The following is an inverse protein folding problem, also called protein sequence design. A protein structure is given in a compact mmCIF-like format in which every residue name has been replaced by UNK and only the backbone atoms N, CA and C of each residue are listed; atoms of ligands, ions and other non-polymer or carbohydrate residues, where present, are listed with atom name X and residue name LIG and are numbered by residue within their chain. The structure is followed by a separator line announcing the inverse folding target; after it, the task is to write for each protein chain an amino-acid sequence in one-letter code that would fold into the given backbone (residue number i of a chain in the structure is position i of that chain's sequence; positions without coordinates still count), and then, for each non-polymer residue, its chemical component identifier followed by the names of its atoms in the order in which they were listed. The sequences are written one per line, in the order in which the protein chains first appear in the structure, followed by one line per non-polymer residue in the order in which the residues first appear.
data_IF_984182578809
#
_entry.id   IF_984182578809
#
_cell.length_a   1.000
_cell.length_b   1.000
_cell.length_c   1.000
_cell.angle_alpha   90.00
_cell.angle_beta   90.00
_cell.angle_gamma   90.00
#
_symmetry.space_group_name_H-M   'P 1'
#
loop_
_entity.id
_entity.type
_entity.pdbx_description
1 polymer ?
#
# COMPACT_ATOMS: atom_id res chain seq x y z
N UNK A 1 13.16 10.72 57.21
CA UNK A 1 13.63 9.86 56.42
C UNK A 1 12.72 8.68 55.28
N UNK A 2 11.98 8.33 55.45
CA UNK A 2 11.20 7.72 54.41
C UNK A 2 10.70 8.71 53.82
N UNK A 3 10.19 9.61 53.79
CA UNK A 3 9.46 10.82 53.26
C UNK A 3 10.16 11.28 51.67
N UNK A 4 11.73 11.05 52.32
CA UNK A 4 12.44 11.77 51.50
C UNK A 4 13.04 10.24 50.25
N UNK A 5 12.78 9.14 50.92
CA UNK A 5 13.27 8.14 49.94
C UNK A 5 11.90 7.75 49.24
N UNK A 6 10.76 8.68 49.57
CA UNK A 6 9.48 8.21 48.97
C UNK A 6 9.49 9.38 47.33
N UNK A 7 9.81 10.66 48.25
CA UNK A 7 9.83 11.75 47.02
C UNK A 7 11.36 11.42 45.94
N UNK A 8 12.27 10.84 46.00
CA UNK A 8 13.35 10.29 45.44
C UNK A 8 13.12 9.23 44.18
N UNK A 9 11.91 8.24 45.01
CA UNK A 9 11.20 6.99 44.23
C UNK A 9 10.65 7.72 42.97
N UNK A 10 9.66 8.45 43.42
CA UNK A 10 8.60 9.49 42.78
C UNK A 10 9.50 10.16 41.93
N UNK A 11 10.15 11.20 41.88
CA UNK A 11 11.25 11.87 40.88
C UNK A 11 11.99 11.02 39.81
N UNK A 12 12.61 9.72 40.35
CA UNK A 12 12.82 8.95 39.30
C UNK A 12 11.88 8.34 38.32
N UNK A 13 11.07 7.92 39.06
CA UNK A 13 9.82 7.29 38.18
C UNK A 13 9.30 8.20 37.26
N UNK A 14 9.18 9.61 37.58
CA UNK A 14 8.61 10.45 36.54
C UNK A 14 10.27 10.96 35.47
N UNK A 15 11.41 10.85 35.74
CA UNK A 15 12.28 11.11 35.27
C UNK A 15 12.45 9.72 34.29
N UNK A 16 12.04 8.76 34.20
CA UNK A 16 11.88 7.32 33.52
C UNK A 16 11.12 7.71 32.21
N UNK A 17 9.22 8.21 32.72
CA UNK A 17 8.43 8.57 32.19
C UNK A 17 8.49 9.26 31.51
N UNK A 18 9.10 10.66 31.71
CA UNK A 18 9.44 11.56 30.95
C UNK A 18 10.33 10.85 29.56
N UNK A 19 11.59 10.22 29.80
CA UNK A 19 12.41 10.10 28.92
C UNK A 19 11.94 8.60 27.95
N UNK A 20 10.66 7.87 28.39
CA UNK A 20 10.29 6.79 27.46
C UNK A 20 9.15 7.80 26.76
N UNK A 21 8.67 8.84 27.13
CA UNK A 21 7.92 9.77 26.11
C UNK A 21 8.97 10.05 25.45
N UNK A 22 9.84 10.47 25.78
CA UNK A 22 10.69 11.41 24.68
C UNK A 22 11.20 10.55 23.42
N UNK A 23 11.56 9.15 23.96
CA UNK A 23 12.34 8.29 23.36
C UNK A 23 10.76 7.97 21.85
N UNK A 24 9.76 7.61 23.00
CA UNK A 24 8.53 7.37 21.86
C UNK A 24 8.07 8.28 20.45
N UNK A 25 8.51 9.47 20.95
CA UNK A 25 7.95 10.86 20.33
C UNK A 25 9.43 10.68 19.52
N UNK A 26 10.43 10.38 19.38
CA UNK A 26 11.31 10.29 18.26
C UNK A 26 11.26 8.87 17.69
N UNK A 27 11.12 8.06 18.00
CA UNK A 27 10.61 6.57 17.26
C UNK A 27 9.44 6.66 16.17
N UNK A 28 8.07 7.73 17.08
CA UNK A 28 7.19 7.88 15.85
C UNK A 28 7.91 9.03 14.46
N UNK A 29 8.58 10.19 15.35
CA UNK A 29 8.91 10.89 14.01
C UNK A 29 9.65 10.53 13.02
N UNK A 30 10.60 9.29 13.42
CA UNK A 30 11.55 8.91 12.46
C UNK A 30 10.74 7.55 11.53
N UNK A 31 9.65 7.07 12.39
CA UNK A 31 8.82 5.66 11.41
C UNK A 31 7.94 7.11 10.69
N UNK A 32 7.22 7.92 11.05
CA UNK A 32 6.84 8.64 9.94
C UNK A 32 7.12 9.31 9.27
N UNK A 33 8.33 10.03 8.66
CA UNK A 33 8.86 10.44 7.74
C UNK A 33 9.26 9.26 6.81
N UNK A 34 10.26 7.94 7.42
CA UNK A 34 10.06 6.65 6.73
C UNK A 34 8.87 6.72 5.84
N UNK A 35 7.85 6.53 6.26
CA UNK A 35 6.68 6.19 5.40
C UNK A 35 5.92 6.76 5.05
N UNK A 36 6.08 7.87 5.02
CA UNK A 36 6.06 9.60 4.56
C UNK A 36 6.38 9.36 3.15
N UNK A 37 7.90 9.35 2.85
CA UNK A 37 8.27 9.07 1.65
C UNK A 37 7.88 8.22 0.37
N UNK A 38 7.30 7.18 1.32
CA UNK A 38 6.59 5.60 0.64
C UNK A 38 5.00 6.28 0.34
N UNK A 39 4.36 7.77 0.55
CA UNK A 39 3.44 8.08 0.28
C UNK A 39 3.04 8.50 -1.59
N UNK A 40 2.27 8.08 -2.28
CA UNK A 40 2.30 7.88 -3.75
C UNK A 40 2.73 6.99 -4.01
N UNK A 41 3.71 5.29 -3.53
CA UNK A 41 3.90 4.59 -3.84
C UNK A 41 3.49 2.95 -3.82
N UNK A 42 3.79 2.13 -4.65
CA UNK A 42 3.39 0.93 -3.94
C UNK A 42 4.37 0.21 -3.19
N UNK A 43 3.63 -0.44 -2.29
CA UNK A 43 4.25 -1.10 -1.09
C UNK A 43 3.68 -2.66 -1.28
N UNK A 44 4.90 -3.87 -0.77
CA UNK A 44 4.41 -5.18 -0.71
C UNK A 44 4.25 -5.60 0.82
N UNK A 45 3.02 -6.11 0.96
CA UNK A 45 2.58 -6.17 2.37
C UNK A 45 2.41 -7.65 2.68
N UNK A 46 1.62 -8.13 4.07
CA UNK A 46 1.70 -9.51 4.41
C UNK A 46 0.06 -9.12 5.21
N UNK A 47 -0.79 -9.92 4.84
CA UNK A 47 -1.75 -9.26 5.34
C UNK A 47 -1.99 -10.23 7.35
N UNK A 48 -2.23 -9.22 7.99
CA UNK A 48 -1.69 -10.24 9.30
C UNK A 48 -3.27 -10.85 10.04
N UNK A 49 -3.93 -9.54 10.06
CA UNK A 49 -5.76 -10.03 10.69
C UNK A 49 -6.55 -8.78 10.07
N UNK A 50 -7.97 -9.23 10.35
CA UNK A 50 -9.25 -8.68 9.71
C UNK A 50 -9.79 -7.88 11.11
N UNK A 51 -10.43 -6.51 10.93
CA UNK A 51 -11.31 -6.57 11.93
C UNK A 51 -12.73 -5.91 10.96
N UNK A 52 -13.83 -5.54 11.71
CA UNK A 52 -15.16 -4.84 11.20
C UNK A 52 -14.94 -3.69 10.10
N UNK A 53 -13.80 -3.32 9.91
CA UNK A 53 -13.18 -1.79 9.05
C UNK A 53 -12.67 -1.91 8.34
N UNK A 54 -11.44 -2.79 8.77
CA UNK A 54 -10.07 -3.04 7.86
C UNK A 54 -9.14 -4.21 8.08
N UNK A 55 -9.10 -4.85 7.24
CA UNK A 55 -7.85 -5.42 6.75
C UNK A 55 -6.71 -4.70 7.57
N UNK A 56 -5.67 -5.89 8.57
CA UNK A 56 -4.32 -4.99 8.55
C UNK A 56 -3.29 -5.75 7.94
N UNK A 57 -2.71 -4.93 6.81
CA UNK A 57 -1.27 -5.62 6.29
C UNK A 57 0.28 -4.98 7.41
N UNK A 58 0.58 -6.05 7.01
CA UNK A 58 2.27 -5.56 7.51
C UNK A 58 3.14 -5.10 6.69
N UNK A 59 3.56 -3.92 6.56
CA UNK A 59 4.77 -3.47 5.88
C UNK A 59 5.64 -3.39 6.27
N UNK A 60 6.52 -3.98 7.02
CA UNK A 60 7.39 -4.58 8.09
C UNK A 60 7.63 -3.87 9.20
N UNK A 61 7.81 -2.26 9.56
CA UNK A 61 7.99 -2.16 10.79
C UNK A 61 6.24 -1.01 11.05
N UNK A 62 5.61 -1.37 10.49
CA UNK A 62 4.14 -0.89 10.64
C UNK A 62 3.24 -1.73 10.20
N UNK A 63 1.63 -1.65 10.70
CA UNK A 63 1.03 -2.14 9.82
C UNK A 63 -0.33 -1.16 9.19
N UNK A 64 -0.56 -0.87 8.24
CA UNK A 64 -1.27 -0.52 7.42
C UNK A 64 -2.65 -0.69 7.27
N UNK A 65 -3.41 0.16 7.44
CA UNK A 65 -5.17 -0.08 7.65
C UNK A 65 -5.59 -0.20 5.71
N UNK A 66 -5.99 -0.82 5.52
CA UNK A 66 -6.92 -1.54 4.24
C UNK A 66 -8.66 -1.63 4.66
N UNK A 67 -9.40 -0.45 4.14
CA UNK A 67 -10.53 -0.48 4.26
C UNK A 67 -11.29 -1.02 3.36
N UNK A 68 -12.88 -1.48 3.66
CA UNK A 68 -13.40 -2.12 3.19
C UNK A 68 -13.85 -1.46 1.42
N UNK A 69 -13.94 -0.07 1.76
CA UNK A 69 -14.35 0.29 0.34
C UNK A 69 -12.69 0.65 -0.36
N UNK A 70 -11.56 0.70 -0.03
CA UNK A 70 -10.56 0.30 -0.76
C UNK A 70 -10.31 -1.03 -0.90
N UNK A 71 -10.22 -2.06 -0.56
CA UNK A 71 -10.75 -3.42 -1.52
C UNK A 71 -11.30 -3.34 -2.73
N UNK A 72 -10.91 -4.62 -4.01
CA UNK A 72 -11.55 -4.24 -4.71
C UNK A 72 -12.35 -5.46 -4.97
N UNK A 73 -13.83 -5.20 -5.04
CA UNK A 73 -14.71 -6.16 -5.17
C UNK A 73 -14.66 -7.51 -5.14
N UNK A 74 -15.14 -8.34 -4.63
CA UNK A 74 -14.71 -9.99 -5.06
C UNK A 74 -13.41 -10.34 -4.93
N UNK A 75 -12.31 -9.55 -4.24
CA UNK A 75 -11.17 -10.33 -3.75
C UNK A 75 -11.44 -10.30 -2.77
N UNK A 76 -10.56 -11.72 -1.55
CA UNK A 76 -10.47 -12.53 -0.69
C UNK A 76 -9.32 -12.62 -0.08
N UNK A 77 -8.80 -12.37 1.02
CA UNK A 77 -7.79 -12.33 1.37
C UNK A 77 -7.45 -13.58 2.77
N UNK A 78 -6.28 -14.21 2.75
CA UNK A 78 -6.58 -14.97 3.75
C UNK A 78 -5.05 -14.27 4.77
N UNK A 79 -4.91 -15.04 6.02
CA UNK A 79 -4.31 -14.61 7.17
C UNK A 79 -2.76 -14.92 6.54
N UNK A 80 -1.57 -13.71 6.33
CA UNK A 80 -0.05 -14.63 5.55
C UNK A 80 -0.17 -14.34 3.84
N UNK A 81 -1.46 -14.13 3.73
CA UNK A 81 -1.31 -13.32 1.84
C UNK A 81 -0.42 -12.47 1.93
N UNK A 82 0.70 -12.46 0.98
CA UNK A 82 1.29 -11.53 0.38
C UNK A 82 0.55 -10.38 -0.72
N UNK A 83 0.50 -9.27 -0.48
CA UNK A 83 -0.41 -8.66 -1.16
C UNK A 83 0.45 -7.36 -1.33
N UNK A 84 0.37 -6.46 -3.00
CA UNK A 84 0.51 -5.11 -3.31
C UNK A 84 -0.28 -4.34 -2.59
N UNK A 85 -0.07 -2.74 -2.56
CA UNK A 85 -1.02 -2.06 -1.86
C UNK A 85 -0.78 -0.52 -2.07
N UNK A 86 -1.48 0.32 -2.07
CA UNK A 86 -1.03 2.12 -2.81
C UNK A 86 -1.02 2.27 -1.23
N UNK A 87 0.24 3.11 -1.45
CA UNK A 87 0.14 4.12 0.05
C UNK A 87 -0.49 5.41 -0.11
N UNK A 88 -1.89 5.80 0.43
CA UNK A 88 -2.31 7.09 -0.60
C UNK A 88 -2.32 8.09 0.59
N UNK A 89 -1.80 7.80 2.49
CA UNK A 89 -2.07 8.53 3.21
C UNK A 89 -1.18 8.19 4.54
N UNK A 90 -0.33 8.71 5.15
CA UNK A 90 0.31 8.59 6.41
C UNK A 90 0.08 9.84 7.69
N UNK A 91 -0.45 9.24 8.30
CA UNK A 91 -0.48 9.89 9.60
C UNK A 91 -0.20 10.02 10.94
N UNK A 92 0.15 11.19 11.21
CA UNK A 92 1.19 10.98 12.47
C UNK A 92 0.45 11.04 13.71
N UNK A 93 0.26 10.24 13.81
CA UNK A 93 -1.23 10.69 15.94
C UNK A 93 -0.31 10.07 16.99
N UNK A 94 -0.83 11.01 17.97
CA UNK A 94 0.05 10.97 19.28
C UNK A 94 0.04 9.53 20.13
N UNK A 95 -1.15 8.60 19.47
CA UNK A 95 -1.08 7.28 19.64
C UNK A 95 -0.25 6.31 18.76
N UNK A 96 0.19 6.92 17.58
CA UNK A 96 1.41 5.80 16.78
C UNK A 96 1.14 6.69 15.37
N UNK A 97 1.84 5.80 14.29
CA UNK A 97 1.37 6.61 13.15
C UNK A 97 0.39 5.44 12.60
N UNK A 98 -0.51 5.88 11.32
CA UNK A 98 -1.36 5.08 10.64
C UNK A 98 -1.25 5.41 9.42
N UNK A 99 -0.77 4.42 8.52
CA UNK A 99 -0.95 4.30 7.19
C UNK A 99 -1.71 3.78 6.45
N UNK A 100 -2.30 4.52 5.70
CA UNK A 100 -3.77 3.96 5.01
C UNK A 100 -3.24 3.84 3.74
N UNK A 101 -4.19 2.13 3.12
CA UNK A 101 -3.78 2.20 1.90
C UNK A 101 -4.84 1.53 0.89
N UNK A 102 -4.58 1.77 -0.53
CA UNK A 102 -5.65 1.36 -1.22
C UNK A 102 -4.98 0.68 -2.33
N UNK A 103 -6.56 -1.00 -2.56
CA UNK A 103 -6.06 -1.43 -3.69
C UNK A 103 -7.35 -0.76 -4.84
N UNK A 104 -7.98 -0.04 -4.26
CA UNK A 104 -9.26 0.72 -5.34
C UNK A 104 -9.28 1.88 -6.26
N UNK A 105 -8.17 2.84 -5.30
CA UNK A 105 -7.67 3.79 -5.92
C UNK A 105 -6.76 3.48 -7.29
N UNK A 106 -7.28 4.82 -8.33
CA UNK A 106 -7.22 5.25 -9.45
C UNK A 106 -5.43 5.02 -9.52
N UNK A 107 -4.62 5.67 -8.31
CA UNK A 107 -3.29 5.99 -8.61
C UNK A 107 -2.67 4.38 -8.26
N UNK A 108 -3.27 3.54 -8.09
CA UNK A 108 -2.65 1.94 -7.97
C UNK A 108 -2.28 1.49 -9.32
N UNK A 109 -3.00 1.52 -10.34
CA UNK A 109 -3.02 0.94 -11.44
C UNK A 109 -2.35 1.39 -12.38
N UNK A 110 -1.88 3.06 -11.95
CA UNK A 110 -1.23 4.03 -12.77
C UNK A 110 0.76 3.88 -12.19
N UNK A 111 0.59 3.32 -11.26
CA UNK A 111 1.57 2.48 -10.11
C UNK A 111 2.48 1.45 -11.14
N UNK A 112 1.12 0.57 -10.99
CA UNK A 112 1.84 -1.04 -11.75
C UNK A 112 1.98 -0.65 -12.97
N UNK A 113 1.22 -0.14 -13.56
CA UNK A 113 1.70 0.18 -14.96
C UNK A 113 3.26 0.80 -15.39
N UNK A 114 3.78 1.47 -14.69
CA UNK A 114 5.04 2.30 -14.14
C UNK A 114 6.06 0.88 -13.95
N UNK A 115 5.31 -0.20 -13.07
CA UNK A 115 6.75 -0.80 -12.95
C UNK A 115 6.34 -2.13 -13.81
N UNK A 116 5.45 -2.50 -14.52
CA UNK A 116 5.47 -3.30 -15.41
C UNK A 116 5.62 -3.37 -16.77
N UNK A 117 5.48 -2.00 -16.96
CA UNK A 117 5.90 -1.19 -18.96
C UNK A 117 7.25 -0.48 -18.41
N UNK A 118 7.99 -0.64 -19.32
CA UNK A 118 9.52 -0.32 -19.11
C UNK A 118 9.11 1.21 -19.88
N UNK A 119 8.31 2.09 -20.57
CA UNK A 119 8.20 3.14 -21.92
C UNK A 119 6.89 3.81 -21.03
N UNK A 120 6.60 3.12 -19.84
CA UNK A 120 5.85 4.15 -18.69
C UNK A 120 6.77 4.97 -17.74
N UNK A 121 7.81 3.91 -17.19
CA UNK A 121 8.58 4.21 -16.43
C UNK A 121 9.47 5.22 -17.15
N UNK A 122 10.19 4.76 -17.88
CA UNK A 122 10.48 5.90 -18.95
C UNK A 122 10.24 7.36 -19.05
N UNK A 123 8.93 7.76 -19.19
CA UNK A 123 8.07 8.58 -19.65
C UNK A 123 7.74 8.85 -20.55
N UNK A 124 8.43 7.80 -22.09
CA UNK A 124 8.05 7.47 -23.15
C UNK A 124 6.57 7.91 -23.55
N UNK A 125 6.27 6.73 -22.99
CA UNK A 125 4.35 7.22 -22.75
C UNK A 125 3.86 7.61 -21.43
N UNK A 126 3.14 8.52 -21.52
CA UNK A 126 2.44 8.81 -20.41
C UNK A 126 0.75 8.64 -19.79
N UNK A 127 0.65 8.38 -18.72
CA UNK A 127 -0.66 8.24 -18.66
C UNK A 127 -0.91 9.28 -18.11
N UNK A 128 -2.15 10.20 -18.87
CA UNK A 128 -2.64 11.09 -18.69
C UNK A 128 -3.70 10.99 -17.12
N UNK A 129 -4.73 10.04 -17.55
CA UNK A 129 -5.89 10.14 -16.83
C UNK A 129 -6.18 8.38 -16.04
N UNK A 130 -6.95 8.13 -15.40
CA UNK A 130 -7.18 6.92 -14.79
C UNK A 130 -9.10 7.23 -14.45
N UNK A 131 -9.75 6.91 -14.94
CA UNK A 131 -11.01 6.08 -14.56
C UNK A 131 -11.35 4.62 -14.43
N UNK A 132 -11.63 4.37 -12.66
CA UNK A 132 -11.55 3.12 -12.47
C UNK A 132 -12.71 2.92 -11.57
N UNK A 133 -13.26 1.95 -12.05
CA UNK A 133 -14.41 0.77 -11.65
C UNK A 133 -13.64 -0.56 -10.80
N UNK A 134 -13.28 -0.40 -9.58
CA UNK A 134 -12.46 -1.39 -9.04
C UNK A 134 -13.31 -2.87 -9.19
N UNK A 135 -12.73 -3.88 -9.60
CA UNK A 135 -13.00 -4.84 -9.71
C UNK A 135 -14.56 -4.74 -11.12
N UNK A 136 -14.21 -4.00 -12.04
CA UNK A 136 -15.07 -4.09 -13.13
C UNK A 136 -14.79 -3.71 -14.33
N UNK A 137 -14.21 -2.53 -14.52
CA UNK A 137 -13.57 -2.07 -15.70
C UNK A 137 -12.45 -0.80 -15.13
N UNK A 138 -11.17 -0.88 -16.30
CA UNK A 138 -10.59 0.92 -15.94
C UNK A 138 -10.64 1.46 -17.25
N UNK A 139 -10.47 2.61 -17.34
CA UNK A 139 -10.44 3.51 -18.60
C UNK A 139 -9.11 4.23 -18.53
N UNK A 140 -7.83 4.00 -19.46
CA UNK A 140 -6.88 4.77 -19.33
C UNK A 140 -6.33 5.52 -20.09
N UNK A 141 -6.30 6.92 -20.22
CA UNK A 141 -5.91 7.84 -21.38
C UNK A 141 -4.21 7.81 -21.65
N UNK A 142 -3.99 7.45 -22.34
CA UNK A 142 -2.49 7.78 -22.36
C UNK A 142 -1.97 8.33 -23.69
N UNK A 143 -0.67 8.85 -23.53
CA UNK A 143 0.06 9.63 -24.90
C UNK A 143 1.27 9.41 -24.80
N UNK A 144 2.07 9.42 -26.42
CA UNK A 144 3.59 8.95 -26.47
C UNK A 144 3.98 10.09 -26.64
N UNK A 145 4.99 10.96 -25.63
CA UNK A 145 5.86 11.81 -26.32
C UNK A 145 6.71 11.55 -27.74
N UNK A 146 7.19 10.22 -27.97
CA UNK A 146 7.78 9.89 -29.07
C UNK A 146 7.28 9.82 -30.29
N UNK A 147 6.70 10.07 -31.32
CA UNK A 147 6.09 10.20 -32.48
C UNK A 147 6.48 8.52 -33.11
N UNK A 148 7.51 8.01 -32.88
CA UNK A 148 7.33 6.48 -33.51
C UNK A 148 7.51 5.27 -32.48
N UNK A 149 6.48 5.72 -31.45
CA UNK A 149 6.01 5.18 -30.33
C UNK A 149 4.55 4.60 -29.95
N UNK A 150 3.69 3.83 -30.60
CA UNK A 150 2.48 3.59 -30.39
C UNK A 150 2.61 3.76 -28.72
N UNK A 151 1.64 4.48 -28.65
CA UNK A 151 1.05 4.19 -27.24
C UNK A 151 0.46 3.29 -26.55
N UNK A 152 -0.55 2.88 -27.38
CA UNK A 152 -1.74 2.16 -27.11
C UNK A 152 -1.14 0.64 -27.23
N UNK A 153 -0.35 0.63 -28.20
CA UNK A 153 0.61 -0.75 -28.96
C UNK A 153 1.31 -1.20 -27.57
N UNK A 154 2.30 -0.15 -27.00
CA UNK A 154 2.91 -0.79 -26.30
C UNK A 154 2.47 -0.79 -24.70
N UNK A 155 1.27 -0.08 -24.32
CA UNK A 155 0.47 -0.39 -22.78
C UNK A 155 -0.04 -2.38 -23.29
N UNK A 156 -0.97 -2.20 -24.06
CA UNK A 156 -1.09 -3.72 -24.58
C UNK A 156 -0.21 -4.78 -24.34
N UNK A 157 0.94 -4.16 -25.24
CA UNK A 157 2.29 -5.11 -25.48
C UNK A 157 2.19 -6.18 -26.73
N UNK A 158 3.30 -7.10 -27.10
CA UNK A 158 3.10 -8.09 -28.01
C UNK A 158 1.85 -8.97 -27.03
N UNK A 159 0.77 -9.54 -28.41
CA UNK A 159 0.50 -10.46 -27.94
C UNK A 159 -0.49 -10.32 -26.32
N UNK A 160 -0.42 -9.10 -25.93
CA UNK A 160 -1.14 -8.44 -24.55
C UNK A 160 -0.31 -9.04 -23.89
N UNK A 161 0.54 -9.26 -23.72
CA UNK A 161 1.86 -9.29 -22.40
C UNK A 161 1.79 -8.31 -21.37
N UNK A 162 2.12 -7.20 -21.61
CA UNK A 162 2.04 -6.27 -20.50
C UNK A 162 0.84 -5.70 -19.62
N UNK A 163 -0.41 -5.94 -20.75
CA UNK A 163 -1.98 -5.93 -19.72
C UNK A 163 -2.08 -6.79 -19.51
N UNK A 164 -1.79 -8.41 -19.66
CA UNK A 164 -2.13 -9.56 -19.23
C UNK A 164 -0.91 -9.18 -17.73
N UNK A 165 0.07 -8.90 -17.50
CA UNK A 165 0.71 -8.54 -16.26
C UNK A 165 0.08 -7.72 -15.43
N UNK A 166 -0.33 -6.65 -15.95
CA UNK A 166 -0.75 -5.38 -15.14
C UNK A 166 -2.40 -6.42 -14.80
N UNK A 167 -2.97 -6.85 -15.62
CA UNK A 167 -4.65 -7.13 -15.10
C UNK A 167 -4.08 -8.77 -13.69
N UNK A 168 -2.98 -9.35 -14.06
CA UNK A 168 -2.87 -10.14 -12.60
C UNK A 168 -2.75 -9.83 -11.69
N UNK A 169 -2.49 -8.82 -11.26
CA UNK A 169 -2.03 -7.89 -10.26
C UNK A 169 -3.45 -7.30 -9.69
N UNK A 170 -4.36 -7.65 -10.11
CA UNK A 170 -6.12 -7.00 -9.50
C UNK A 170 -6.69 -8.25 -9.72
N UNK A 171 -6.25 -9.24 -10.13
CA UNK A 171 -7.41 -10.48 -10.23
C UNK A 171 -6.58 -11.42 -9.20
N UNK A 172 -7.18 -12.53 -7.83
CA UNK A 172 -5.95 -13.18 -7.29
C UNK A 172 -6.42 -14.59 -8.35
N UNK A 173 -5.42 -14.97 -8.27
CA UNK A 173 -5.61 -16.23 -8.57
C UNK A 173 -6.92 -17.04 -8.21
N UNK A 174 -7.66 -17.03 -9.07
CA UNK A 174 -8.79 -17.94 -8.96
C UNK A 174 -8.67 -19.34 -8.57
N UNK A 175 -8.54 -20.07 -7.32
CA UNK A 175 -8.13 -21.33 -7.61
C UNK A 175 -9.76 -22.14 -7.37
N UNK A 176 -10.24 -23.12 -8.12
CA UNK A 176 -11.12 -23.76 -8.40
C UNK A 176 -11.03 -24.49 -6.80
N UNK A 177 -12.00 -24.34 -5.77
CA UNK A 177 -12.16 -25.17 -4.78
C UNK A 177 -12.59 -26.48 -4.50
N UNK A 178 -12.80 -27.13 -5.52
CA UNK A 178 -12.83 -28.77 -5.73
C UNK A 178 -11.46 -29.45 -6.37
N UNK A 179 -10.65 -28.77 -7.04
CA UNK A 179 -9.11 -29.22 -7.91
C UNK A 179 -8.04 -28.38 -7.25
N UNK A 180 -8.06 -27.54 -6.79
CA UNK A 180 -7.02 -26.27 -6.54
C UNK A 180 -6.22 -26.14 -7.15
N UNK A 181 -6.58 -26.15 -8.86
CA UNK A 181 -5.85 -25.44 -9.86
C UNK A 181 -6.48 -24.32 -9.79
N UNK A 182 -5.40 -23.21 -10.54
CA UNK A 182 -5.78 -22.21 -11.26
C UNK A 182 -6.49 -21.82 -12.51
N UNK A 183 -7.37 -21.44 -12.05
CA UNK A 183 -8.44 -20.71 -13.04
C UNK A 183 -8.24 -19.85 -13.89
N UNK A 184 -7.92 -20.20 -15.00
CA UNK A 184 -7.49 -18.84 -15.94
C UNK A 184 -8.02 -17.63 -16.01
#
# INVERSE_FOLDING_TARGET
AASDVYKRQVAAQSAKQTIMEKMRRQMREVMFNEYKEHEGEIMTGTVERFDQRFIYVNLGSLEAQLSHQDQIPGETFKSHDRIEVYVYKVENNPRGVNVFVSRSHPEFIKRIMEQEIPEVFDGTVEIMSVSREAGDRTKVAVRSHNPNVDAIGTIVGRGGSNIKKVISKFHPKRVDAKTGLEIP
#
